data_IF_016039724703
#
_entry.id   IF_016039724703
#
_cell.length_a   1.000
_cell.length_b   1.000
_cell.length_c   1.000
_cell.angle_alpha   90.00
_cell.angle_beta   90.00
_cell.angle_gamma   90.00
#
_symmetry.space_group_name_H-M   'P 1'
#
loop_
_entity.id
_entity.type
_entity.pdbx_description
1 polymer ?
#
# COMPACT_ATOMS: atom_id res chain seq x y z
N UNK A 1 -6.62 23.77 30.23
CA UNK A 1 -7.85 24.53 29.38
C UNK A 1 -9.06 24.61 30.23
N UNK A 2 -9.50 22.97 30.61
CA UNK A 2 -10.29 23.18 31.28
C UNK A 2 -10.60 23.55 32.36
N UNK A 3 -9.58 23.78 33.29
CA UNK A 3 -9.33 24.54 34.52
C UNK A 3 -9.44 26.19 34.48
N UNK A 4 -9.10 26.69 33.46
CA UNK A 4 -9.62 27.73 33.06
C UNK A 4 -10.68 28.55 32.55
N UNK A 5 -11.60 27.70 31.92
CA UNK A 5 -13.13 27.61 31.52
C UNK A 5 -14.39 27.37 33.21
N UNK A 6 -13.31 26.66 33.50
CA UNK A 6 -14.26 26.59 35.15
C UNK A 6 -14.39 27.46 35.94
N UNK A 7 -13.05 28.09 35.87
CA UNK A 7 -13.03 29.45 36.67
C UNK A 7 -13.64 30.46 36.29
N UNK A 8 -13.43 30.87 34.89
CA UNK A 8 -14.36 31.69 34.48
C UNK A 8 -16.18 31.51 34.67
N UNK A 9 -16.58 30.19 35.12
CA UNK A 9 -18.04 30.01 35.22
C UNK A 9 -18.61 30.70 36.23
N UNK A 10 -17.55 30.27 37.85
CA UNK A 10 -17.96 30.43 39.28
C UNK A 10 -17.53 31.59 39.54
N UNK A 11 -16.96 32.96 38.60
CA UNK A 11 -16.57 34.25 39.11
C UNK A 11 -17.53 35.64 38.78
N UNK A 12 -16.78 36.25 40.05
CA UNK A 12 -17.93 37.69 39.50
C UNK A 12 -16.97 38.06 37.91
N UNK A 13 -17.74 39.21 37.14
CA UNK A 13 -17.89 39.39 36.38
C UNK A 13 -16.24 40.26 36.07
N UNK A 14 -15.77 40.71 37.24
CA UNK A 14 -13.99 41.24 37.37
C UNK A 14 -12.74 40.12 37.61
N UNK A 15 -13.26 39.46 38.03
CA UNK A 15 -12.20 38.38 38.22
C UNK A 15 -12.12 37.27 36.55
N UNK A 16 -13.54 37.06 35.74
CA UNK A 16 -13.22 36.58 34.73
C UNK A 16 -12.65 37.38 33.82
N UNK A 17 -12.54 38.95 33.47
CA UNK A 17 -12.20 39.77 32.60
C UNK A 17 -10.38 40.04 32.94
N UNK A 18 -9.88 39.47 34.21
CA UNK A 18 -8.30 39.39 34.46
C UNK A 18 -8.21 37.93 34.57
N UNK A 19 -9.42 36.99 34.66
CA UNK A 19 -8.45 35.52 33.91
C UNK A 19 -8.55 35.27 32.25
N UNK A 20 -9.09 36.25 31.63
CA UNK A 20 -9.06 36.22 29.71
C UNK A 20 -7.90 36.71 29.70
N UNK A 21 -6.86 38.08 31.03
CA UNK A 21 -6.14 38.59 30.29
C UNK A 21 -4.60 38.04 30.22
N UNK A 22 -5.05 36.74 31.30
CA UNK A 22 -3.67 35.64 31.74
C UNK A 22 -4.20 34.52 30.50
N UNK A 23 -4.76 34.72 30.01
CA UNK A 23 -5.00 33.70 28.67
C UNK A 23 -3.57 33.35 27.70
N UNK A 24 -2.67 32.57 27.98
CA UNK A 24 -1.86 32.22 27.00
C UNK A 24 -2.32 32.12 25.78
N UNK A 25 -2.41 32.64 24.76
CA UNK A 25 -2.31 32.71 23.41
C UNK A 25 -1.10 31.75 22.97
N UNK A 26 -1.95 30.30 22.96
CA UNK A 26 -0.98 29.29 22.44
C UNK A 26 -0.76 29.60 21.17
N UNK A 27 0.58 29.84 21.34
CA UNK A 27 1.46 28.91 19.77
C UNK A 27 1.27 28.10 19.13
N UNK A 28 0.50 28.10 18.07
CA UNK A 28 -0.20 26.83 16.73
C UNK A 28 1.51 26.09 16.72
N UNK A 29 1.14 24.91 17.33
CA UNK A 29 1.70 23.51 17.51
C UNK A 29 2.03 23.20 15.94
N UNK A 30 0.94 23.23 14.97
CA UNK A 30 0.28 22.99 13.62
C UNK A 30 0.97 23.84 12.55
N UNK A 31 1.91 25.01 12.78
CA UNK A 31 2.26 25.80 12.00
C UNK A 31 2.33 25.18 10.40
N UNK A 32 2.50 26.29 9.71
CA UNK A 32 2.58 25.83 8.24
C UNK A 32 3.94 24.94 7.53
N UNK A 33 5.09 24.81 8.13
CA UNK A 33 6.05 23.81 8.39
C UNK A 33 5.30 22.34 8.15
N UNK A 34 4.48 22.21 9.11
CA UNK A 34 4.33 20.41 9.94
C UNK A 34 3.00 20.31 8.68
N UNK A 35 2.04 21.03 8.14
CA UNK A 35 1.00 21.05 7.04
C UNK A 35 2.53 20.61 5.41
N UNK A 36 3.32 21.33 5.33
CA UNK A 36 4.21 20.79 4.07
C UNK A 36 4.66 19.72 4.74
N UNK A 37 4.92 19.31 5.88
CA UNK A 37 5.72 18.28 5.68
C UNK A 37 4.66 16.71 5.95
N UNK A 38 3.64 16.86 5.88
CA UNK A 38 2.39 16.08 6.08
C UNK A 38 2.05 15.95 4.19
N UNK A 39 2.26 16.61 3.77
CA UNK A 39 2.19 17.07 1.89
C UNK A 39 3.25 16.08 1.69
N UNK A 40 4.93 16.63 1.80
CA UNK A 40 5.81 15.68 1.15
C UNK A 40 5.78 14.26 1.42
N UNK A 41 5.32 13.79 2.73
CA UNK A 41 5.11 12.60 2.95
C UNK A 41 3.72 11.58 2.21
N UNK A 42 2.63 12.69 2.05
CA UNK A 42 1.81 11.85 1.02
C UNK A 42 2.18 11.44 0.10
N UNK A 43 3.07 12.81 -0.97
CA UNK A 43 3.58 13.05 -2.15
C UNK A 43 4.61 11.37 -2.31
N UNK A 44 5.29 11.28 -1.14
CA UNK A 44 6.12 10.19 -1.05
C UNK A 44 5.47 8.81 -1.09
N UNK A 45 4.41 8.88 -0.28
CA UNK A 45 3.37 7.21 -0.18
C UNK A 45 2.83 7.17 -1.67
N UNK A 46 2.13 8.13 -2.03
CA UNK A 46 1.55 8.14 -4.16
C UNK A 46 2.68 7.81 -4.82
N UNK A 47 3.70 8.08 -4.68
CA UNK A 47 4.90 7.82 -5.51
C UNK A 47 5.15 6.44 -5.39
N UNK A 48 5.13 6.13 -4.20
CA UNK A 48 5.93 4.41 -3.76
C UNK A 48 4.32 3.48 -4.76
N UNK A 49 3.65 3.57 -4.30
CA UNK A 49 1.94 3.11 -4.87
C UNK A 49 2.39 2.83 -6.39
N UNK A 50 2.64 3.93 -6.91
CA UNK A 50 2.35 3.97 -8.30
C UNK A 50 3.94 3.27 -8.48
N UNK A 51 4.45 3.29 -7.86
CA UNK A 51 6.25 2.21 -8.47
C UNK A 51 5.60 0.93 -7.91
N UNK A 52 4.75 0.63 -7.24
CA UNK A 52 4.59 -0.67 -6.97
C UNK A 52 3.77 -1.50 -7.92
N UNK A 53 2.47 -0.28 -8.25
CA UNK A 53 1.72 -0.76 -9.40
C UNK A 53 2.14 -0.95 -10.54
N UNK A 54 3.34 0.11 -11.05
CA UNK A 54 4.10 0.05 -12.13
C UNK A 54 4.70 -1.48 -12.27
N UNK A 55 5.29 -1.63 -11.33
CA UNK A 55 6.46 -3.29 -11.16
C UNK A 55 4.61 -4.33 -11.08
N UNK A 56 3.94 -4.54 -10.41
CA UNK A 56 2.95 -5.30 -10.79
C UNK A 56 1.94 -5.53 -11.86
N UNK A 57 2.23 -4.48 -12.45
CA UNK A 57 1.91 -4.57 -14.06
C UNK A 57 2.65 -5.51 -14.99
N UNK A 58 3.92 -4.78 -14.91
CA UNK A 58 4.88 -5.84 -15.17
C UNK A 58 5.15 -7.32 -14.92
N UNK A 59 4.96 -7.77 -13.78
CA UNK A 59 5.29 -9.04 -13.37
C UNK A 59 4.35 -9.53 -13.80
N UNK A 60 2.47 -8.76 -14.01
CA UNK A 60 1.67 -9.71 -14.88
C UNK A 60 1.79 -9.84 -16.03
N UNK A 61 2.24 -8.83 -16.89
CA UNK A 61 2.60 -9.50 -18.57
C UNK A 61 3.32 -10.27 -18.49
N UNK A 62 4.56 -9.89 -17.69
CA UNK A 62 5.82 -11.33 -17.98
C UNK A 62 5.08 -12.46 -17.08
N UNK A 63 4.40 -12.68 -16.63
CA UNK A 63 3.12 -14.37 -16.08
C UNK A 63 2.66 -14.48 -17.30
N UNK A 64 1.91 -13.61 -17.88
CA UNK A 64 1.26 -13.53 -19.29
C UNK A 64 1.53 -14.18 -20.24
N UNK A 65 2.70 -13.87 -20.08
CA UNK A 65 3.59 -14.18 -21.58
C UNK A 65 4.35 -15.44 -21.47
N UNK A 66 4.63 -16.18 -20.29
CA UNK A 66 5.16 -17.20 -19.94
C UNK A 66 4.09 -18.46 -19.73
N UNK A 67 3.11 -18.28 -19.02
CA UNK A 67 1.86 -18.95 -19.43
C UNK A 67 1.51 -18.91 -21.43
N UNK A 68 1.62 -18.46 -21.84
CA UNK A 68 1.32 -18.07 -23.37
C UNK A 68 2.61 -19.29 -24.05
N UNK A 69 3.67 -19.14 -23.43
CA UNK A 69 4.90 -19.57 -24.23
C UNK A 69 4.13 -21.11 -23.85
N UNK A 70 4.06 -21.72 -22.87
CA UNK A 70 3.92 -22.66 -21.91
C UNK A 70 2.58 -23.39 -22.89
N UNK A 71 1.84 -22.58 -22.92
CA UNK A 71 0.61 -23.11 -23.73
C UNK A 71 0.63 -23.50 -24.90
N UNK A 72 1.35 -22.75 -25.80
CA UNK A 72 2.37 -23.10 -27.32
C UNK A 72 3.08 -23.84 -27.14
N UNK A 73 3.95 -24.32 -26.18
CA UNK A 73 4.90 -25.55 -26.43
C UNK A 73 4.11 -26.78 -26.33
N UNK A 74 2.86 -26.94 -25.50
CA UNK A 74 1.93 -27.71 -25.07
C UNK A 74 1.65 -28.32 -26.62
N UNK A 75 0.56 -27.12 -26.99
CA UNK A 75 0.19 -27.56 -28.39
C UNK A 75 1.18 -28.06 -29.71
N UNK A 76 2.14 -27.32 -30.03
CA UNK A 76 3.22 -28.00 -30.49
C UNK A 76 3.91 -29.18 -29.83
N UNK A 77 3.53 -29.70 -29.20
CA UNK A 77 4.26 -31.00 -28.24
C UNK A 77 3.16 -31.92 -28.96
N UNK A 78 1.76 -31.86 -28.78
CA UNK A 78 0.67 -32.41 -29.35
C UNK A 78 0.69 -32.55 -30.79
N UNK A 79 0.59 -31.99 -31.38
CA UNK A 79 0.48 -31.64 -32.77
C UNK A 79 1.95 -32.37 -33.48
N UNK A 80 2.92 -32.39 -33.11
CA UNK A 80 4.26 -33.11 -33.51
C UNK A 80 4.28 -34.66 -33.45
N UNK A 81 3.71 -34.89 -31.91
CA UNK A 81 3.52 -36.22 -31.57
C UNK A 81 2.41 -36.85 -32.13
N UNK A 82 1.35 -36.59 -32.30
CA UNK A 82 -0.31 -36.35 -33.03
C UNK A 82 -0.04 -37.09 -34.50
N UNK A 83 1.12 -36.16 -35.07
CA UNK A 83 1.14 -35.91 -36.96
C UNK A 83 2.36 -37.12 -37.24
N UNK A 84 3.40 -36.94 -36.03
CA UNK A 84 4.27 -38.52 -36.73
C UNK A 84 3.60 -39.67 -36.10
N UNK A 85 2.80 -40.15 -35.23
CA UNK A 85 1.83 -40.94 -35.17
C UNK A 85 1.00 -41.11 -35.95
N UNK A 86 0.64 -40.09 -36.75
CA UNK A 86 -0.35 -40.15 -38.06
C UNK A 86 0.46 -40.72 -39.43
N UNK A 87 1.49 -40.50 -39.44
CA UNK A 87 2.51 -40.58 -40.42
C UNK A 87 2.68 -41.87 -40.67
N UNK A 88 3.55 -42.29 -39.38
CA UNK A 88 4.00 -43.57 -39.14
C UNK A 88 2.51 -44.65 -39.20
N UNK A 89 1.69 -44.14 -39.56
CA UNK A 89 0.15 -45.42 -39.64
C UNK A 89 0.10 -45.55 -40.90
N UNK A 90 0.39 -43.88 -41.65
CA UNK A 90 0.07 -44.05 -42.97
C UNK A 90 1.22 -44.61 -44.17
N UNK A 91 2.28 -44.85 -43.49
CA UNK A 91 3.65 -45.07 -43.71
C UNK A 91 3.79 -46.67 -44.09
N UNK A 92 3.40 -46.96 -42.36
CA UNK A 92 3.12 -48.63 -42.20
C UNK A 92 2.26 -49.13 -43.45
N UNK A 93 1.34 -48.96 -44.00
CA UNK A 93 0.69 -50.00 -44.99
C UNK A 93 0.64 -49.88 -46.31
N UNK A 94 2.12 -48.87 -46.65
CA UNK A 94 2.84 -48.77 -48.29
C UNK A 94 4.00 -49.57 -48.13
N UNK A 95 4.49 -49.86 -47.11
CA UNK A 95 5.68 -50.35 -47.07
C UNK A 95 6.10 -51.43 -46.05
N UNK A 96 5.33 -52.36 -46.07
CA UNK A 96 5.36 -53.66 -45.57
C UNK A 96 5.15 -54.78 -46.49
N UNK A 97 5.66 -54.40 -48.07
CA UNK A 97 6.01 -54.90 -49.08
C UNK A 97 7.75 -54.68 -49.71
N UNK A 98 8.53 -53.58 -49.12
CA UNK A 98 10.06 -53.32 -49.99
C UNK A 98 10.91 -53.34 -48.49
N UNK A 99 10.71 -53.14 -47.33
CA UNK A 99 11.76 -52.16 -46.08
C UNK A 99 12.00 -53.60 -44.91
N UNK A 100 12.00 -54.97 -45.28
CA UNK A 100 13.28 -55.82 -44.55
C UNK A 100 14.44 -56.00 -44.75
N UNK A 101 15.16 -55.55 -45.97
CA UNK A 101 16.35 -55.07 -45.79
C UNK A 101 17.36 -54.30 -45.26
N UNK A 102 16.82 -52.57 -44.77
CA UNK A 102 17.58 -51.95 -44.65
C UNK A 102 17.33 -51.17 -43.32
N UNK A 103 16.49 -51.87 -42.37
CA UNK A 103 16.50 -51.14 -40.98
C UNK A 103 17.08 -51.79 -39.96
N UNK A 104 18.40 -52.40 -40.20
CA UNK A 104 19.23 -52.83 -38.87
C UNK A 104 20.58 -51.63 -38.66
N UNK A 105 20.79 -50.90 -39.39
CA UNK A 105 21.74 -49.75 -39.83
C UNK A 105 21.77 -48.44 -38.81
N UNK A 106 20.25 -48.25 -38.84
CA UNK A 106 19.32 -46.91 -38.27
C UNK A 106 18.96 -46.97 -37.54
N UNK A 107 18.71 -48.34 -36.51
CA UNK A 107 17.93 -48.31 -35.41
C UNK A 107 19.49 -47.92 -33.64
N UNK A 108 20.27 -47.61 -33.97
CA UNK A 108 21.75 -47.55 -33.16
C UNK A 108 21.67 -45.93 -32.95
N UNK A 109 21.30 -45.13 -33.67
CA UNK A 109 21.62 -43.34 -33.32
C UNK A 109 20.45 -42.86 -32.67
N UNK A 110 19.40 -42.99 -33.07
CA UNK A 110 18.41 -42.42 -32.83
C UNK A 110 18.13 -42.28 -31.58
N UNK A 111 18.26 -43.13 -30.19
CA UNK A 111 18.01 -42.93 -29.15
C UNK A 111 19.22 -42.42 -27.94
N UNK A 112 19.96 -42.06 -28.43
CA UNK A 112 20.94 -40.97 -28.02
C UNK A 112 20.55 -39.71 -28.04
N UNK A 113 20.38 -39.22 -29.31
CA UNK A 113 19.52 -37.91 -30.08
C UNK A 113 18.64 -37.76 -29.75
N UNK A 114 17.59 -38.57 -29.34
CA UNK A 114 15.79 -38.07 -29.02
C UNK A 114 16.70 -38.45 -26.96
N UNK A 115 16.82 -38.97 -26.79
CA UNK A 115 17.72 -38.59 -25.36
C UNK A 115 18.27 -37.65 -24.87
N UNK A 116 18.91 -36.94 -25.39
CA UNK A 116 19.86 -35.69 -25.29
C UNK A 116 18.40 -34.64 -25.72
N UNK A 117 17.56 -35.09 -26.33
CA UNK A 117 16.75 -33.64 -26.61
C UNK A 117 15.45 -33.59 -25.72
N UNK A 118 15.22 -35.00 -25.02
CA UNK A 118 14.18 -35.10 -23.62
C UNK A 118 14.88 -34.46 -22.69
N UNK A 119 15.92 -34.41 -22.56
CA UNK A 119 17.09 -33.69 -21.29
C UNK A 119 17.13 -32.37 -21.57
N UNK A 120 17.29 -32.45 -22.59
CA UNK A 120 17.20 -30.61 -22.66
C UNK A 120 16.06 -29.86 -22.48
N UNK A 121 14.77 -30.46 -23.05
CA UNK A 121 13.55 -30.52 -22.45
C UNK A 121 12.82 -30.51 -21.07
N UNK A 122 13.55 -31.34 -20.73
CA UNK A 122 13.00 -31.31 -19.22
C UNK A 122 13.69 -30.70 -18.58
N UNK A 123 14.86 -30.20 -18.83
CA UNK A 123 15.77 -28.83 -17.70
C UNK A 123 14.87 -27.90 -18.22
N UNK A 124 14.56 -27.43 -19.20
CA UNK A 124 13.87 -25.93 -19.97
C UNK A 124 12.46 -26.15 -19.56
N UNK A 125 11.84 -27.41 -18.92
CA UNK A 125 10.71 -27.06 -18.42
C UNK A 125 10.44 -27.07 -16.73
N UNK A 126 11.44 -27.89 -16.43
CA UNK A 126 12.27 -27.35 -15.17
C UNK A 126 12.32 -25.81 -14.52
N UNK A 127 12.92 -25.18 -15.57
CA UNK A 127 13.33 -23.49 -15.42
C UNK A 127 11.95 -22.89 -15.44
N UNK A 128 11.47 -23.12 -16.96
CA UNK A 128 10.44 -22.30 -16.61
C UNK A 128 9.15 -22.54 -15.87
N UNK A 129 9.19 -23.81 -15.08
CA UNK A 129 8.53 -24.06 -13.75
C UNK A 129 8.79 -23.44 -13.02
N UNK A 130 10.30 -23.17 -12.50
CA UNK A 130 10.84 -22.41 -11.26
C UNK A 130 10.54 -21.26 -11.67
N UNK A 131 10.50 -20.28 -12.30
CA UNK A 131 10.53 -19.16 -13.37
C UNK A 131 9.15 -18.52 -13.05
N UNK A 132 8.24 -19.41 -13.33
CA UNK A 132 6.65 -19.21 -13.23
C UNK A 132 6.34 -18.98 -11.84
N UNK A 133 6.41 -19.82 -10.90
CA UNK A 133 6.65 -20.04 -9.32
C UNK A 133 6.98 -18.86 -8.68
N UNK A 134 8.37 -18.27 -9.16
CA UNK A 134 8.91 -16.76 -8.62
C UNK A 134 8.39 -15.64 -9.45
N UNK A 135 7.54 -15.55 -10.05
CA UNK A 135 6.86 -14.77 -10.71
C UNK A 135 5.39 -14.12 -9.78
N UNK A 136 4.55 -15.72 -9.80
CA UNK A 136 2.92 -15.55 -9.01
C UNK A 136 3.50 -15.33 -7.34
N UNK A 137 4.96 -15.77 -7.32
CA UNK A 137 4.99 -15.63 -5.74
C UNK A 137 5.45 -13.57 -5.43
N UNK A 138 6.27 -13.01 -6.54
CA UNK A 138 6.56 -11.81 -6.53
C UNK A 138 5.09 -11.31 -6.73
N UNK A 139 4.31 -11.30 -7.42
CA UNK A 139 3.06 -11.17 -8.03
C UNK A 139 2.12 -10.94 -6.86
N UNK A 140 1.83 -12.01 -5.97
CA UNK A 140 1.91 -11.86 -4.33
C UNK A 140 2.13 -11.07 -3.50
N UNK A 141 3.52 -10.68 -3.31
CA UNK A 141 3.85 -9.93 -2.46
C UNK A 141 4.13 -8.06 -3.12
N UNK A 142 3.91 -8.18 -4.23
CA UNK A 142 3.72 -6.41 -4.73
C UNK A 142 1.85 -6.35 -4.62
N UNK A 143 1.28 -7.72 -4.73
CA UNK A 143 0.07 -7.30 -4.33
C UNK A 143 -0.57 -6.71 -2.86
N UNK A 144 0.16 -7.28 -1.90
CA UNK A 144 0.12 -7.33 -0.81
C UNK A 144 0.78 -5.73 -0.37
N UNK A 145 1.83 -5.59 -0.47
CA UNK A 145 2.67 -4.40 -0.48
C UNK A 145 1.32 -3.42 -1.34
N UNK A 146 0.99 -3.31 -2.34
CA UNK A 146 0.15 -2.39 -2.44
C UNK A 146 -0.72 -1.83 -1.91
N UNK A 147 -1.82 -3.34 -1.38
CA UNK A 147 -2.81 -2.81 -0.66
C UNK A 147 -2.38 -2.18 0.61
N UNK A 148 -1.20 -2.75 1.31
CA UNK A 148 -0.63 -2.23 2.68
C UNK A 148 -0.29 -0.37 2.54
N UNK A 149 0.79 -0.49 1.57
CA UNK A 149 0.69 1.07 1.07
C UNK A 149 -0.45 2.01 0.90
N UNK A 150 -1.49 1.74 0.05
CA UNK A 150 -2.79 1.97 0.03
C UNK A 150 -3.45 2.36 1.56
N UNK A 151 -4.15 1.48 2.26
CA UNK A 151 -4.62 1.66 3.57
C UNK A 151 -3.41 3.02 4.53
N UNK A 152 -2.23 2.16 4.26
CA UNK A 152 -1.14 3.49 4.95
C UNK A 152 -1.36 4.59 4.48
N UNK A 153 -1.51 5.15 2.87
CA UNK A 153 -1.95 6.34 2.29
C UNK A 153 -3.47 6.75 2.91
N UNK A 154 -4.71 6.01 2.68
CA UNK A 154 -6.00 6.58 3.84
C UNK A 154 -5.57 6.85 4.86
N UNK A 155 -4.59 6.05 5.96
CA UNK A 155 -4.52 6.51 7.32
C UNK A 155 -3.67 7.73 7.63
N UNK A 156 -3.12 8.00 6.82
CA UNK A 156 -2.31 9.47 6.43
C UNK A 156 -3.10 10.50 5.99
N UNK A 157 -4.22 10.57 5.11
CA UNK A 157 -4.83 11.26 4.84
C UNK A 157 -5.98 12.31 6.14
N UNK A 158 -6.43 10.94 6.59
CA UNK A 158 -6.95 11.24 8.11
C UNK A 158 -6.38 12.05 8.87
N UNK A 159 -5.11 11.28 9.22
CA UNK A 159 -4.52 12.32 10.21
C UNK A 159 -3.77 13.49 9.39
N UNK A 160 -3.68 13.89 8.23
CA UNK A 160 -3.24 15.22 7.83
C UNK A 160 -4.78 15.99 7.87
N UNK A 161 -5.56 15.37 7.76
CA UNK A 161 -7.16 15.99 7.89
C UNK A 161 -7.57 16.64 9.57
N UNK A 162 -7.29 15.85 10.41
CA UNK A 162 -7.18 15.86 11.35
C UNK A 162 -6.46 17.14 12.08
N UNK A 163 -5.52 16.90 11.53
CA UNK A 163 -4.29 17.91 11.83
C UNK A 163 -4.52 19.29 11.74
N UNK A 164 -5.18 19.25 10.24
CA UNK A 164 -5.33 20.58 9.45
C UNK A 164 -6.98 21.28 10.37
N UNK A 165 -7.83 20.76 10.82
CA UNK A 165 -9.03 20.97 11.42
C UNK A 165 -8.63 21.23 12.89
N UNK A 166 -7.79 20.79 13.28
CA UNK A 166 -7.04 20.93 15.36
C UNK A 166 -6.69 22.58 14.69
N UNK A 167 -5.48 22.53 13.93
CA UNK A 167 -4.75 23.73 13.95
C UNK A 167 -5.48 24.87 13.87
N UNK A 168 -7.21 24.38 12.45
CA UNK A 168 -8.08 25.65 12.58
C UNK A 168 -9.00 25.98 13.34
N UNK A 169 -8.88 25.06 14.47
CA UNK A 169 -9.68 25.10 15.61
C UNK A 169 -9.09 26.17 16.33
N UNK A 170 -7.60 25.79 16.69
CA UNK A 170 -6.75 26.61 17.85
C UNK A 170 -6.60 28.05 17.25
N UNK A 171 -6.68 27.89 16.01
CA UNK A 171 -6.35 29.58 15.49
C UNK A 171 -7.43 30.69 15.74
N UNK A 172 -8.90 29.58 15.29
CA UNK A 172 -9.88 30.55 15.79
C UNK A 172 -10.42 30.63 17.69
N UNK A 173 -10.33 29.38 17.99
CA UNK A 173 -9.83 29.93 19.64
C UNK A 173 -9.27 30.76 19.95
N UNK A 174 -7.98 31.42 19.65
CA UNK A 174 -6.96 31.91 19.73
C UNK A 174 -7.67 33.71 19.14
N UNK A 175 -8.23 33.96 18.09
CA UNK A 175 -9.01 34.66 17.49
C UNK A 175 -10.11 34.97 18.63
N UNK A 176 -10.88 34.41 19.03
CA UNK A 176 -12.12 34.53 19.96
C UNK A 176 -11.98 35.17 21.54
N UNK A 177 -10.65 34.55 21.64
CA UNK A 177 -10.07 34.78 22.84
C UNK A 177 -9.15 36.46 22.90
N UNK A 178 -8.85 36.48 21.86
CA UNK A 178 -8.34 38.29 21.82
C UNK A 178 -9.68 39.07 21.41
N UNK A 179 -10.79 38.65 20.77
CA UNK A 179 -12.17 39.66 20.77
C UNK A 179 -12.45 39.70 21.91
N UNK A 180 -12.25 38.32 23.36
CA UNK A 180 -13.10 38.67 24.34
C UNK A 180 -12.47 39.56 24.97
N UNK A 181 -10.91 39.94 24.99
CA UNK A 181 -10.25 40.63 25.92
C UNK A 181 -10.42 42.08 25.34
N UNK A 182 -10.28 42.51 23.79
CA UNK A 182 -11.18 43.35 23.58
C UNK A 182 -12.27 44.08 23.62
N UNK A 183 -13.17 43.07 24.06
CA UNK A 183 -14.44 43.98 23.87
C UNK A 183 -14.85 43.33 25.73
N UNK A 184 -14.16 43.37 26.53
CA UNK A 184 -14.02 43.61 27.86
C UNK A 184 -15.18 44.26 28.46
N UNK A 185 -15.60 45.82 28.17
CA UNK A 185 -16.40 46.18 28.74
C UNK A 185 -18.08 45.75 28.26
N UNK A 186 -18.39 45.21 27.58
CA UNK A 186 -19.76 44.54 27.30
C UNK A 186 -19.79 43.59 27.95
N UNK A 187 -20.24 43.27 28.77
CA UNK A 187 -20.54 41.78 30.00
C UNK A 187 -21.76 40.60 28.97
N UNK A 188 -22.33 41.62 27.82
CA UNK A 188 -23.66 40.49 27.38
C UNK A 188 -22.67 39.70 26.71
N UNK A 189 -22.23 40.38 25.35
CA UNK A 189 -21.32 39.83 24.08
C UNK A 189 -20.10 39.38 24.68
N UNK A 190 -19.37 39.36 25.85
CA UNK A 190 -18.49 38.69 26.17
C UNK A 190 -18.87 36.81 26.87
N UNK A 191 -19.77 36.86 27.52
CA UNK A 191 -20.34 35.77 27.67
C UNK A 191 -20.97 34.73 26.60
N UNK A 192 -21.22 35.42 25.87
CA UNK A 192 -21.98 34.74 24.83
C UNK A 192 -20.76 33.95 23.88
N UNK A 193 -19.67 35.24 23.95
CA UNK A 193 -18.13 34.49 23.17
C UNK A 193 -17.55 33.79 24.12
N UNK A 194 -17.42 33.44 25.65
CA UNK A 194 -16.91 32.63 26.66
C UNK A 194 -17.67 31.24 26.20
N UNK A 195 -19.03 30.75 25.96
CA UNK A 195 -19.67 30.01 25.67
C UNK A 195 -19.69 29.14 24.36
N UNK A 196 -19.13 30.64 23.27
CA UNK A 196 -18.53 29.74 22.23
C UNK A 196 -17.35 29.50 21.76
N UNK A 197 -16.56 30.43 22.64
CA UNK A 197 -14.86 29.34 22.92
C UNK A 197 -15.14 28.43 23.70
N UNK A 198 -15.67 27.56 24.89
CA UNK A 198 -15.84 26.85 25.73
C UNK A 198 -16.33 25.31 24.88
N UNK A 199 -17.86 25.83 23.56
CA UNK A 199 -17.86 24.62 22.42
C UNK A 199 -16.66 24.73 21.58
N UNK A 200 -15.92 24.85 21.04
CA UNK A 200 -14.76 25.47 20.26
C UNK A 200 -13.80 24.60 20.83
N UNK A 201 -13.16 24.62 21.95
CA UNK A 201 -12.44 24.14 23.08
C UNK A 201 -12.19 22.76 22.73
N UNK A 202 -14.31 22.26 23.61
CA UNK A 202 -14.72 21.26 23.77
C UNK A 202 -14.52 20.11 22.47
N UNK A 203 -14.81 20.79 21.27
CA UNK A 203 -14.28 20.50 19.64
C UNK A 203 -13.05 20.08 19.37
N UNK A 204 -12.52 20.96 19.54
CA UNK A 204 -10.56 20.90 19.35
C UNK A 204 -10.36 19.69 19.98
N UNK A 205 -10.51 19.70 21.63
CA UNK A 205 -10.37 18.60 21.97
C UNK A 205 -10.27 16.95 21.87
N UNK A 206 -11.74 16.93 21.48
CA UNK A 206 -12.06 15.58 20.95
C UNK A 206 -11.62 15.28 19.46
N UNK A 207 -11.29 15.98 18.88
CA UNK A 207 -10.47 15.91 17.17
C UNK A 207 -9.03 15.53 17.70
N UNK A 208 -8.85 16.09 18.82
CA UNK A 208 -7.12 15.92 19.48
C UNK A 208 -7.46 14.19 19.93
N UNK A 209 -8.10 14.15 20.87
CA UNK A 209 -8.41 12.50 21.11
C UNK A 209 -8.50 11.79 20.09
N UNK A 210 -9.27 11.59 18.40
CA UNK A 210 -9.48 11.36 17.65
C UNK A 210 -8.26 10.87 16.97
N UNK A 211 -6.91 11.95 16.57
CA UNK A 211 -5.64 12.63 15.99
C UNK A 211 -4.99 11.53 16.90
N UNK A 212 -4.85 11.17 18.49
CA UNK A 212 -4.11 10.71 18.61
C UNK A 212 -4.17 8.90 18.26
N UNK A 213 -5.69 8.59 18.39
CA UNK A 213 -5.70 7.31 18.40
C UNK A 213 -4.99 6.70 16.94
N UNK A 214 -5.99 7.75 16.05
CA UNK A 214 -5.19 7.57 14.66
C UNK A 214 -3.86 7.14 14.38
N UNK A 215 -3.40 8.31 15.07
CA UNK A 215 -1.84 8.58 15.24
C UNK A 215 -0.97 6.71 15.79
N UNK A 216 -1.59 6.33 16.81
CA UNK A 216 -1.42 4.95 17.31
C UNK A 216 -1.89 3.65 16.47
N UNK A 217 -2.53 3.84 15.49
CA UNK A 217 -3.08 2.80 14.74
C UNK A 217 -2.18 3.10 13.47
N UNK A 218 -1.68 3.85 13.20
CA UNK A 218 -0.74 4.25 11.98
C UNK A 218 0.60 3.52 12.01
N UNK A 219 0.83 4.25 13.27
CA UNK A 219 2.40 3.52 13.72
C UNK A 219 2.24 2.12 14.16
N UNK A 220 1.55 1.57 14.51
CA UNK A 220 0.99 0.08 14.90
C UNK A 220 0.94 -0.57 13.22
N UNK A 221 0.65 -0.04 12.54
CA UNK A 221 0.01 -0.39 11.28
C UNK A 221 1.89 -0.41 10.21
N UNK A 222 2.83 0.44 10.78
CA UNK A 222 3.90 0.54 10.31
C UNK A 222 4.51 -0.21 11.15
N UNK A 223 4.46 -0.66 12.07
CA UNK A 223 5.25 -1.20 13.10
C UNK A 223 5.00 -2.62 12.45
N UNK A 224 3.70 -3.41 12.06
CA UNK A 224 3.56 -4.88 12.11
C UNK A 224 4.13 -4.88 10.32
N UNK A 225 4.20 -3.83 9.45
CA UNK A 225 4.55 -3.92 8.33
C UNK A 225 6.17 -4.42 8.12
N UNK A 226 6.68 -3.11 9.02
CA UNK A 226 8.23 -3.57 9.05
C UNK A 226 8.78 -5.18 9.57
N UNK A 227 7.78 -5.91 10.81
CA UNK A 227 8.18 -6.72 11.13
C UNK A 227 7.87 -8.27 10.08
N UNK A 228 6.77 -8.02 9.47
CA UNK A 228 6.69 -8.70 8.10
C UNK A 228 8.03 -8.68 7.12
N UNK A 229 8.52 -7.57 6.84
CA UNK A 229 9.58 -7.19 5.72
C UNK A 229 10.83 -8.08 6.34
N UNK A 230 11.44 -7.73 8.23
CA UNK A 230 12.35 -8.32 8.60
C UNK A 230 12.20 -10.21 8.38
N UNK A 231 11.22 -10.46 8.73
CA UNK A 231 10.94 -11.99 8.54
C UNK A 231 11.28 -12.31 7.07
N UNK A 232 10.21 -11.89 5.95
CA UNK A 232 10.80 -11.89 5.06
C UNK A 232 12.26 -12.50 4.38
N UNK A 233 13.16 -10.90 5.01
CA UNK A 233 14.43 -11.17 4.72
C UNK A 233 14.94 -12.48 5.32
N UNK A 234 14.60 -12.80 6.86
CA UNK A 234 15.27 -13.71 7.12
C UNK A 234 14.94 -15.17 6.64
N UNK A 235 13.83 -15.35 5.83
CA UNK A 235 13.59 -16.60 5.12
C UNK A 235 14.24 -17.11 4.21
N UNK A 236 15.13 -15.76 3.84
CA UNK A 236 16.05 -15.88 2.56
C UNK A 236 17.36 -16.31 2.43
N UNK A 237 18.60 -15.80 3.85
CA UNK A 237 18.94 -15.84 4.56
C UNK A 237 19.23 -17.28 5.21
#
# INVERSE_FOLDING_TARGET
MDNFLASITDSTASTSASALKSFPVTSNPFCTKNRSNFRHIHDKYCSILQSIRSSHRRVTRKLKIVKAVKKLSRALLVVACGGAAAAAIGAASHLLFLGFLIGAAAAGLLPIALKKRIAAKATKEKRSSKTMSSLLRLQEQLDTAAKGTYVLGQDLDTVSSLVVRLSDGIDRENAMARCCEERSGERSSVMEMVNELRKSCSSSRRIAEELEEHVCLFLATIYKARVLVIQEISKKS
#
